data_IF_773474686334
#
_entry.id   IF_773474686334
#
_cell.length_a   1.000
_cell.length_b   1.000
_cell.length_c   1.000
_cell.angle_alpha   90.00
_cell.angle_beta   90.00
_cell.angle_gamma   90.00
#
_symmetry.space_group_name_H-M   'P 1'
#
loop_
_entity.id
_entity.type
_entity.pdbx_description
1 polymer ?
#
# COMPACT_ATOMS: atom_id res chain seq x y z
N UNK A 1 31.04 34.54 -41.79
CA UNK A 1 29.99 34.18 -41.93
C UNK A 1 30.32 32.25 -41.66
N UNK A 2 30.39 32.70 -40.22
CA UNK A 2 31.02 31.24 -39.61
C UNK A 2 29.53 30.12 -39.53
N UNK A 3 29.82 29.43 -40.95
CA UNK A 3 29.21 28.55 -40.50
C UNK A 3 28.72 27.46 -39.46
N UNK A 4 27.91 27.56 -38.70
CA UNK A 4 27.41 26.82 -37.31
C UNK A 4 27.70 25.16 -37.78
N UNK A 5 28.63 24.47 -37.49
CA UNK A 5 28.70 22.99 -38.24
C UNK A 5 28.17 22.28 -37.36
N UNK A 6 27.07 21.39 -37.20
CA UNK A 6 26.84 20.10 -36.00
C UNK A 6 27.74 20.10 -34.98
N UNK A 7 26.96 20.26 -33.65
CA UNK A 7 28.03 19.28 -32.84
C UNK A 7 28.58 17.81 -32.83
N UNK A 8 30.13 18.07 -32.70
CA UNK A 8 30.83 16.60 -33.09
C UNK A 8 29.94 15.60 -31.77
N UNK A 9 29.70 16.06 -30.55
CA UNK A 9 29.37 15.48 -29.56
C UNK A 9 28.34 16.00 -28.68
N UNK A 10 27.50 16.00 -27.83
CA UNK A 10 26.35 16.17 -27.27
C UNK A 10 26.81 15.73 -25.53
N UNK A 11 26.41 15.88 -24.42
CA UNK A 11 26.86 15.26 -23.47
C UNK A 11 25.53 16.13 -22.61
N UNK A 12 24.66 15.45 -22.13
CA UNK A 12 23.72 16.04 -21.32
C UNK A 12 23.74 15.18 -20.20
N UNK A 13 23.71 16.44 -18.65
CA UNK A 13 23.88 15.85 -16.93
C UNK A 13 22.05 16.33 -17.12
N UNK A 14 21.32 14.78 -16.58
CA UNK A 14 19.70 15.23 -16.41
C UNK A 14 19.19 15.95 -17.80
N UNK A 15 18.13 16.63 -17.09
CA UNK A 15 17.52 17.54 -17.87
C UNK A 15 17.98 18.89 -18.50
N UNK A 16 18.91 18.79 -17.88
CA UNK A 16 19.14 20.76 -16.63
C UNK A 16 20.68 20.70 -18.05
N UNK A 17 21.87 20.88 -17.86
CA UNK A 17 22.61 20.70 -18.33
C UNK A 17 23.10 19.60 -19.72
N UNK A 18 23.55 20.41 -20.72
CA UNK A 18 24.08 20.12 -22.02
C UNK A 18 25.62 20.90 -22.56
N UNK A 19 26.54 20.10 -23.02
CA UNK A 19 27.68 20.15 -23.12
C UNK A 19 27.39 20.30 -24.48
N UNK A 20 27.74 20.89 -25.66
CA UNK A 20 28.43 20.30 -26.86
C UNK A 20 29.68 20.75 -26.92
N UNK A 21 30.17 19.81 -27.80
CA UNK A 21 31.69 19.57 -28.58
C UNK A 21 31.69 20.02 -29.63
N UNK A 22 32.49 20.90 -30.35
CA UNK A 22 32.79 21.27 -31.90
C UNK A 22 34.12 21.34 -32.01
N UNK A 23 34.41 20.91 -33.40
CA UNK A 23 36.03 20.75 -33.77
C UNK A 23 36.08 22.09 -34.63
N UNK A 24 36.89 23.11 -33.99
CA UNK A 24 37.23 23.99 -34.81
C UNK A 24 38.52 23.49 -34.77
N UNK A 25 38.72 24.20 -36.69
CA UNK A 25 39.76 23.82 -36.94
C UNK A 25 40.97 22.39 -37.15
N UNK A 26 39.95 21.47 -37.48
CA UNK A 26 40.28 20.19 -37.41
C UNK A 26 41.24 19.75 -36.41
N UNK A 27 41.09 20.10 -35.29
CA UNK A 27 41.99 19.97 -34.44
C UNK A 27 41.65 20.17 -32.61
N UNK A 28 41.03 21.16 -32.63
CA UNK A 28 40.11 21.42 -31.16
C UNK A 28 38.71 21.04 -30.98
N UNK A 29 38.33 19.92 -29.55
CA UNK A 29 37.35 19.99 -28.88
C UNK A 29 36.91 20.86 -28.28
N UNK A 30 36.37 22.31 -28.51
CA UNK A 30 35.98 23.39 -28.15
C UNK A 30 34.25 23.03 -27.34
N UNK A 31 34.26 23.08 -25.46
CA UNK A 31 33.50 22.48 -25.33
C UNK A 31 32.36 23.76 -24.61
N UNK A 32 31.27 23.76 -25.26
CA UNK A 32 30.68 25.08 -25.16
C UNK A 32 29.30 24.20 -23.89
N UNK A 33 29.09 25.31 -23.23
CA UNK A 33 28.12 24.94 -22.03
C UNK A 33 26.59 25.55 -22.73
N UNK A 34 25.72 24.51 -23.06
CA UNK A 34 24.30 25.39 -23.47
C UNK A 34 23.89 26.12 -22.05
N UNK A 35 23.50 26.93 -22.87
CA UNK A 35 22.47 27.62 -21.86
C UNK A 35 20.91 27.40 -21.94
N UNK A 36 20.95 26.46 -20.62
CA UNK A 36 20.00 26.12 -20.44
C UNK A 36 19.16 27.00 -19.12
N UNK A 37 18.55 27.81 -19.46
CA UNK A 37 18.21 28.96 -18.74
C UNK A 37 18.20 28.76 -16.72
N UNK A 38 18.60 29.75 -16.25
CA UNK A 38 18.28 30.10 -14.76
C UNK A 38 18.64 29.25 -14.01
N UNK A 39 19.84 29.13 -13.62
CA UNK A 39 20.49 28.57 -12.36
C UNK A 39 20.28 29.69 -10.98
N UNK A 40 20.40 30.79 -11.53
CA UNK A 40 20.73 31.87 -11.05
C UNK A 40 18.63 32.46 -10.35
N UNK A 41 17.91 31.34 -10.84
CA UNK A 41 16.28 31.53 -10.15
C UNK A 41 16.23 30.70 -8.74
N UNK A 42 15.83 31.33 -7.94
CA UNK A 42 14.78 31.18 -6.82
C UNK A 42 14.26 29.40 -6.92
N UNK A 43 13.65 30.36 -7.88
CA UNK A 43 12.25 28.54 -8.78
C UNK A 43 13.50 27.47 -9.02
N UNK A 44 14.62 27.50 -9.97
CA UNK A 44 14.95 26.65 -10.43
C UNK A 44 16.12 26.02 -9.11
N UNK A 45 16.46 26.63 -8.28
CA UNK A 45 17.09 25.85 -6.73
C UNK A 45 16.05 25.36 -6.29
N UNK A 46 14.86 25.80 -6.11
CA UNK A 46 13.58 24.93 -5.54
C UNK A 46 13.56 23.45 -6.73
N UNK A 47 13.49 23.90 -7.66
CA UNK A 47 13.34 22.48 -8.19
C UNK A 47 14.47 21.54 -8.37
N UNK A 48 15.36 22.27 -7.95
CA UNK A 48 17.22 21.13 -7.74
C UNK A 48 17.26 20.53 -6.26
N UNK A 49 16.43 21.05 -5.17
CA UNK A 49 16.44 20.60 -3.95
C UNK A 49 14.78 19.68 -4.04
N UNK A 50 13.87 20.08 -4.34
CA UNK A 50 12.53 19.41 -4.07
C UNK A 50 12.10 18.38 -5.30
N UNK A 51 12.72 18.50 -6.45
CA UNK A 51 12.12 17.47 -7.30
C UNK A 51 13.66 16.56 -7.69
N UNK A 52 13.07 15.30 -8.39
CA UNK A 52 13.90 14.12 -8.17
C UNK A 52 14.64 14.52 -9.87
N UNK A 53 16.15 14.05 -9.77
CA UNK A 53 16.47 14.20 -11.12
C UNK A 53 15.66 13.62 -12.60
N UNK A 54 16.00 14.42 -13.60
CA UNK A 54 14.93 13.81 -14.73
C UNK A 54 13.17 14.38 -15.06
N UNK A 55 12.97 14.97 -13.69
CA UNK A 55 11.65 15.38 -13.85
C UNK A 55 11.26 16.17 -14.88
N UNK A 56 10.37 16.31 -15.91
CA UNK A 56 8.84 15.55 -15.24
C UNK A 56 8.95 13.69 -15.63
N UNK A 57 9.98 13.53 -16.52
CA UNK A 57 10.22 12.25 -17.27
C UNK A 57 10.36 10.89 -16.46
N UNK A 58 11.27 11.66 -15.63
CA UNK A 58 11.57 10.16 -14.45
C UNK A 58 10.55 10.04 -13.45
N UNK A 59 9.43 10.32 -13.33
CA UNK A 59 8.36 10.18 -12.62
C UNK A 59 6.82 9.79 -13.06
N UNK A 60 6.20 8.86 -12.32
CA UNK A 60 4.47 8.99 -12.73
C UNK A 60 3.67 10.11 -12.82
N UNK A 61 2.81 10.36 -13.66
CA UNK A 61 1.81 11.57 -13.60
C UNK A 61 1.41 11.89 -12.41
N UNK A 62 1.27 11.05 -11.48
CA UNK A 62 0.56 11.59 -10.32
C UNK A 62 1.83 11.72 -8.85
N UNK A 63 2.85 11.80 -9.34
CA UNK A 63 4.13 11.89 -8.52
C UNK A 63 3.68 13.39 -7.90
N UNK A 64 3.58 14.71 -8.60
CA UNK A 64 3.26 15.70 -7.84
C UNK A 64 1.98 15.96 -6.91
N UNK A 65 0.79 15.02 -6.99
CA UNK A 65 -0.19 15.37 -6.65
C UNK A 65 0.18 14.06 -5.22
N UNK A 66 0.55 13.28 -5.53
CA UNK A 66 1.11 12.98 -4.31
C UNK A 66 2.00 13.24 -2.93
N UNK A 67 3.19 13.93 -3.79
CA UNK A 67 3.93 14.35 -3.26
C UNK A 67 3.56 15.72 -2.67
N UNK A 68 2.63 16.09 -2.77
CA UNK A 68 2.15 17.95 -2.38
C UNK A 68 1.47 17.22 -1.24
N UNK A 69 0.14 16.10 -1.40
CA UNK A 69 -0.06 15.80 -0.09
C UNK A 69 0.65 14.94 0.68
N UNK A 70 1.72 14.46 0.74
CA UNK A 70 2.49 13.53 1.28
C UNK A 70 3.36 14.11 2.31
N UNK A 71 3.46 15.88 1.75
CA UNK A 71 4.51 16.92 2.63
C UNK A 71 3.83 17.21 3.38
N UNK A 72 2.20 17.42 3.19
CA UNK A 72 0.99 18.07 4.14
C UNK A 72 0.75 17.22 5.00
N UNK A 73 0.90 15.97 5.38
CA UNK A 73 0.77 15.23 5.71
C UNK A 73 1.83 14.78 6.74
N UNK A 74 3.00 14.99 6.47
CA UNK A 74 4.36 14.66 6.83
C UNK A 74 3.94 16.17 7.63
N UNK A 75 4.11 17.15 7.05
CA UNK A 75 4.06 18.92 8.63
C UNK A 75 3.07 18.21 9.69
N UNK A 76 2.08 17.94 9.10
CA UNK A 76 0.63 17.88 10.37
C UNK A 76 1.58 17.24 11.11
N UNK A 77 1.57 15.75 11.22
CA UNK A 77 2.15 14.67 11.48
C UNK A 77 3.33 15.23 12.63
N UNK A 78 4.30 15.87 12.03
CA UNK A 78 5.48 16.57 12.83
C UNK A 78 4.84 17.63 13.86
N UNK A 79 3.90 17.89 13.73
CA UNK A 79 3.28 19.13 14.36
C UNK A 79 2.50 18.55 16.26
N UNK A 80 1.83 17.66 15.62
CA UNK A 80 1.16 16.72 15.95
C UNK A 80 1.87 16.06 17.29
N UNK A 81 3.19 15.03 16.29
CA UNK A 81 4.17 14.86 17.13
C UNK A 81 4.81 14.90 18.18
N UNK A 82 5.13 16.38 17.98
CA UNK A 82 6.12 17.39 19.07
C UNK A 82 5.09 17.83 20.24
N UNK A 83 3.56 17.99 19.99
CA UNK A 83 2.70 18.12 21.02
C UNK A 83 2.65 17.01 22.06
N UNK A 84 2.33 15.87 21.45
CA UNK A 84 2.06 14.85 22.10
C UNK A 84 4.02 14.69 22.69
N UNK A 85 5.27 14.79 22.38
CA UNK A 85 6.25 14.90 22.85
C UNK A 85 6.54 15.90 24.12
N UNK A 86 6.05 16.94 24.14
CA UNK A 86 5.88 17.85 25.07
C UNK A 86 4.98 17.63 26.13
N UNK A 87 3.28 16.86 26.28
CA UNK A 87 2.75 16.65 26.86
C UNK A 87 3.76 15.31 27.77
N UNK A 88 4.26 14.54 26.93
CA UNK A 88 5.05 13.09 27.63
C UNK A 88 6.02 13.72 28.69
N UNK A 89 7.09 14.98 28.39
CA UNK A 89 8.01 15.59 28.69
C UNK A 89 7.50 16.17 30.05
N UNK A 90 6.24 16.90 30.46
CA UNK A 90 5.39 17.40 31.34
C UNK A 90 4.74 15.62 32.63
N UNK A 91 4.84 15.31 31.22
CA UNK A 91 3.95 14.06 32.59
C UNK A 91 5.44 13.06 33.25
N UNK A 92 6.47 12.84 32.82
CA UNK A 92 7.66 12.71 33.30
C UNK A 92 8.35 13.51 34.28
N UNK A 93 7.76 14.42 34.36
CA UNK A 93 8.10 15.63 35.79
C UNK A 93 9.21 16.53 35.06
N UNK A 94 9.91 17.10 33.48
CA UNK A 94 10.41 17.81 33.38
C UNK A 94 9.89 18.80 33.45
N UNK A 95 10.29 20.26 34.56
CA UNK A 95 10.78 21.19 35.40
C UNK A 95 10.01 21.27 36.82
N UNK A 96 9.40 19.99 37.19
CA UNK A 96 9.43 19.35 38.83
C UNK A 96 10.92 19.24 39.16
N UNK A 97 11.02 19.96 40.42
CA UNK A 97 12.28 19.65 41.33
C UNK A 97 12.25 18.54 42.25
N UNK A 98 11.26 17.85 42.60
CA UNK A 98 10.80 16.83 43.01
C UNK A 98 11.09 15.49 41.73
N UNK A 99 11.11 15.87 40.75
CA UNK A 99 11.15 14.77 39.59
C UNK A 99 12.81 14.13 39.38
N UNK A 100 12.81 12.82 39.75
CA UNK A 100 14.12 11.80 39.42
C UNK A 100 14.38 11.89 37.92
N UNK A 101 15.76 12.34 37.38
CA UNK A 101 16.51 11.87 36.35
C UNK A 101 16.01 10.53 35.78
N UNK A 102 16.25 9.14 36.80
CA UNK A 102 16.36 7.93 36.90
C UNK A 102 15.00 7.79 36.35
N UNK A 103 13.44 7.88 37.22
CA UNK A 103 12.73 7.84 36.98
C UNK A 103 11.87 8.13 35.32
N UNK A 104 12.35 9.14 34.59
CA UNK A 104 12.41 9.70 33.57
C UNK A 104 13.37 8.68 32.69
N UNK A 105 14.35 8.01 32.86
CA UNK A 105 15.42 7.27 31.95
C UNK A 105 14.15 6.04 32.02
N UNK A 106 14.03 5.86 33.26
CA UNK A 106 13.19 4.62 32.91
C UNK A 106 11.89 4.32 32.21
N UNK A 107 11.32 5.44 32.24
CA UNK A 107 9.78 5.38 31.41
C UNK A 107 10.23 5.69 29.85
N UNK A 108 11.27 6.40 29.65
CA UNK A 108 11.67 6.55 28.06
C UNK A 108 12.31 5.34 27.62
N UNK A 109 12.83 4.39 28.30
CA UNK A 109 13.31 2.96 28.27
C UNK A 109 12.56 2.07 27.89
N UNK A 110 11.45 2.28 28.50
CA UNK A 110 10.01 1.03 29.16
C UNK A 110 9.32 1.72 27.28
N UNK A 111 8.87 2.88 26.81
CA UNK A 111 8.61 3.31 25.67
C UNK A 111 9.21 2.56 24.82
N UNK A 112 10.47 3.35 24.68
CA UNK A 112 11.04 3.16 23.68
C UNK A 112 11.42 1.47 23.26
N UNK A 113 11.35 0.64 24.47
CA UNK A 113 11.54 -0.97 23.93
C UNK A 113 10.10 -1.31 23.69
N UNK A 114 9.12 -1.19 24.55
CA UNK A 114 7.80 -1.76 23.95
C UNK A 114 7.33 -1.08 22.67
N UNK A 115 8.06 0.29 21.98
CA UNK A 115 7.77 0.36 20.49
C UNK A 115 8.78 -0.78 19.61
N UNK A 116 9.79 -0.61 20.33
CA UNK A 116 10.31 -1.67 19.35
C UNK A 116 9.84 -3.36 18.94
N UNK A 117 9.58 -3.96 19.99
CA UNK A 117 8.88 -5.09 20.21
C UNK A 117 7.69 -5.05 19.59
N UNK A 118 6.69 -3.94 19.81
CA UNK A 118 5.56 -3.97 18.82
C UNK A 118 6.06 -3.65 17.21
N UNK A 119 6.83 -3.37 16.94
CA UNK A 119 7.62 -3.22 15.36
C UNK A 119 7.94 -4.31 14.65
N UNK A 120 8.58 -5.06 15.75
CA UNK A 120 8.97 -6.71 15.38
C UNK A 120 7.97 -7.55 15.62
N UNK A 121 7.15 -7.37 16.39
CA UNK A 121 5.87 -8.38 16.31
C UNK A 121 4.66 -8.29 15.17
N UNK A 122 4.75 -6.85 14.94
CA UNK A 122 4.05 -6.80 13.75
C UNK A 122 4.86 -6.94 12.07
N UNK A 123 5.84 -6.72 12.20
CA UNK A 123 7.02 -7.47 10.84
C UNK A 123 6.99 -8.95 10.95
N UNK A 124 7.12 -9.63 12.16
CA UNK A 124 6.86 -10.84 12.22
C UNK A 124 5.21 -11.45 11.93
N UNK A 125 4.14 -10.83 12.27
CA UNK A 125 2.91 -11.25 11.63
C UNK A 125 2.45 -11.01 10.80
N UNK A 126 2.76 -9.88 9.71
CA UNK A 126 2.07 -8.80 8.51
C UNK A 126 3.39 -8.51 7.54
N UNK A 127 4.65 -8.80 7.96
CA UNK A 127 5.76 -8.29 6.74
C UNK A 127 5.53 -8.66 5.75
N UNK A 128 5.77 -9.88 5.18
CA UNK A 128 5.34 -10.41 3.85
C UNK A 128 3.91 -9.73 3.43
N UNK A 129 2.98 -9.41 3.50
CA UNK A 129 1.61 -9.03 3.09
C UNK A 129 1.33 -8.30 3.13
N UNK A 130 2.33 -7.09 3.74
CA UNK A 130 2.29 -5.95 3.58
C UNK A 130 1.77 -5.16 2.01
N UNK A 131 2.78 -5.66 1.51
CA UNK A 131 2.83 -4.67 0.15
C UNK A 131 1.48 -5.35 -0.96
N UNK A 132 0.43 -6.57 -0.80
CA UNK A 132 -0.72 -6.83 -0.98
C UNK A 132 -1.74 -5.32 -1.18
N UNK A 133 -1.75 -4.97 0.06
CA UNK A 133 -2.55 -3.89 0.40
C UNK A 133 -1.94 -2.52 0.85
N UNK A 134 -0.94 -2.16 0.81
CA UNK A 134 0.17 -1.53 0.78
C UNK A 134 -0.86 0.66 1.13
N UNK A 135 -2.10 0.73 0.41
CA UNK A 135 -2.98 1.61 0.90
C UNK A 135 -3.06 1.70 1.52
N UNK A 136 -4.27 0.54 2.39
CA UNK A 136 -4.83 0.01 3.57
C UNK A 136 -4.23 0.30 4.53
N UNK A 137 -2.46 -0.41 4.64
CA UNK A 137 -1.35 -0.61 5.84
C UNK A 137 -1.17 0.93 5.98
N UNK A 138 -0.80 1.62 5.33
CA UNK A 138 -0.07 3.15 5.24
C UNK A 138 -1.58 3.78 6.33
N UNK A 139 -2.49 3.91 5.54
CA UNK A 139 -4.15 4.79 6.25
C UNK A 139 -3.91 4.24 7.36
N UNK A 140 -3.68 2.91 7.73
CA UNK A 140 -4.00 2.51 9.09
C UNK A 140 -3.17 2.50 10.00
N UNK A 141 -1.43 2.35 9.52
CA UNK A 141 -0.39 2.81 10.28
C UNK A 141 -0.80 4.63 10.77
N UNK A 142 -0.80 5.27 10.34
CA UNK A 142 -1.16 6.58 10.61
C UNK A 142 -2.16 7.05 11.29
N UNK A 143 -3.36 6.25 11.09
CA UNK A 143 -4.13 6.50 12.49
C UNK A 143 -4.18 5.74 13.62
N UNK A 144 -3.27 4.76 13.87
CA UNK A 144 -2.99 4.19 14.89
C UNK A 144 -2.05 5.05 15.75
N UNK A 145 -0.68 6.17 14.52
CA UNK A 145 -0.18 6.41 15.09
C UNK A 145 -0.39 8.07 15.58
N UNK A 146 -1.68 8.20 14.85
CA UNK A 146 -2.69 9.49 15.65
C UNK A 146 -3.10 9.33 17.06
N UNK A 147 -3.83 8.26 17.46
CA UNK A 147 -3.95 7.69 18.31
C UNK A 147 -2.87 7.69 19.29
N UNK A 148 -1.79 7.05 18.91
CA UNK A 148 -0.35 7.31 19.97
C UNK A 148 -0.43 8.46 20.47
N UNK A 149 -0.52 9.41 19.34
CA UNK A 149 -0.38 11.13 20.25
C UNK A 149 -0.82 11.30 21.29
N UNK A 150 -2.21 10.89 20.86
CA UNK A 150 -3.66 11.48 21.32
C UNK A 150 -3.21 10.98 23.03
N UNK A 151 -3.47 9.77 22.79
CA UNK A 151 -2.36 8.57 24.20
C UNK A 151 -1.75 9.45 24.93
N UNK A 152 -0.81 10.30 24.34
CA UNK A 152 0.28 10.48 24.81
C UNK A 152 0.28 12.24 25.29
N UNK A 153 -0.35 12.54 25.00
CA UNK A 153 -1.25 13.80 25.76
C UNK A 153 -2.17 13.84 26.56
N UNK A 154 -2.61 13.07 26.65
CA UNK A 154 -4.00 12.70 27.31
C UNK A 154 -3.19 11.63 28.81
N UNK A 155 -2.20 10.87 28.46
CA UNK A 155 -1.30 10.45 29.71
C UNK A 155 -1.33 11.42 30.89
N UNK A 156 -0.94 12.73 31.09
CA UNK A 156 -0.34 13.02 32.43
C UNK A 156 -1.53 13.76 32.81
N UNK A 157 -2.58 13.63 32.50
CA UNK A 157 -4.10 13.51 33.22
C UNK A 157 -4.34 12.40 34.13
N UNK A 158 -3.36 11.30 33.82
CA UNK A 158 -3.88 9.73 34.81
C UNK A 158 -2.20 9.43 35.26
N UNK A 159 -1.77 9.70 36.29
CA UNK A 159 -0.20 9.97 36.91
C UNK A 159 -0.57 8.57 37.35
N UNK A 160 -1.52 7.77 38.18
CA UNK A 160 -0.86 6.50 38.19
C UNK A 160 -1.45 5.43 37.23
N UNK A 161 -1.40 5.94 35.72
CA UNK A 161 -1.31 4.83 34.79
C UNK A 161 -0.09 5.34 33.95
N UNK A 162 0.29 6.38 34.09
CA UNK A 162 0.85 7.20 33.32
C UNK A 162 1.85 6.52 31.92
N UNK A 163 2.78 5.62 32.96
CA UNK A 163 3.52 4.80 32.16
C UNK A 163 2.97 3.92 31.27
N UNK A 164 2.66 3.20 31.87
CA UNK A 164 1.46 2.04 31.16
C UNK A 164 0.60 3.06 30.06
N UNK A 165 0.27 3.67 30.06
CA UNK A 165 -0.90 4.81 28.60
C UNK A 165 0.54 4.79 27.80
N UNK A 166 2.11 5.60 28.07
CA UNK A 166 2.60 6.00 27.22
C UNK A 166 3.69 4.52 26.94
N UNK A 167 3.66 3.62 27.38
CA UNK A 167 4.39 2.23 26.65
C UNK A 167 3.34 1.70 25.59
N UNK A 168 1.63 1.69 25.78
CA UNK A 168 1.20 1.27 24.61
C UNK A 168 1.20 2.16 23.97
N UNK A 169 1.03 3.57 23.93
CA UNK A 169 1.25 4.50 22.64
C UNK A 169 2.53 4.24 21.95
N UNK A 170 3.67 4.24 22.62
CA UNK A 170 5.06 3.59 22.39
C UNK A 170 5.05 2.52 21.12
N UNK A 171 3.64 1.41 21.10
CA UNK A 171 4.11 0.36 20.39
C UNK A 171 3.47 0.58 18.87
N UNK A 172 2.28 1.59 19.11
CA UNK A 172 1.82 2.44 18.00
C UNK A 172 2.10 3.31 16.76
N UNK A 173 3.16 4.08 17.54
CA UNK A 173 4.07 5.18 17.18
C UNK A 173 5.04 5.14 16.13
N UNK A 174 4.65 5.50 14.72
CA UNK A 174 5.95 6.12 13.84
C UNK A 174 6.42 6.95 14.23
N UNK A 175 7.88 7.42 14.11
CA UNK A 175 8.98 8.49 14.50
C UNK A 175 9.25 8.92 12.92
N UNK A 176 8.98 9.85 12.37
CA UNK A 176 8.93 10.63 10.96
C UNK A 176 9.17 12.06 11.43
N UNK A 177 10.55 12.63 11.78
CA UNK A 177 11.03 14.14 11.70
C UNK A 177 10.96 14.69 10.58
N UNK A 178 9.87 15.66 10.33
CA UNK A 178 10.12 16.86 9.14
C UNK A 178 10.69 18.01 9.77
N UNK A 179 11.64 18.94 8.96
CA UNK A 179 12.65 20.07 9.32
C UNK A 179 11.08 21.11 9.25
N UNK A 180 10.30 21.13 8.65
CA UNK A 180 9.65 22.49 8.45
C UNK A 180 8.63 22.37 9.60
N UNK A 181 8.38 21.32 10.00
CA UNK A 181 7.12 20.84 11.72
C UNK A 181 7.85 21.62 12.62
N UNK A 182 9.44 20.81 13.04
CA UNK A 182 10.30 21.00 13.75
C UNK A 182 10.65 22.67 14.14
N UNK A 183 10.62 23.56 12.70
CA UNK A 183 10.74 24.89 12.87
C UNK A 183 9.48 25.84 13.75
N UNK A 184 8.42 25.46 12.87
CA UNK A 184 7.02 25.88 13.50
C UNK A 184 7.15 25.50 14.71
N UNK A 185 7.10 24.53 15.17
CA UNK A 185 7.23 23.66 16.78
C UNK A 185 7.91 24.76 17.68
N UNK A 186 9.51 24.99 17.02
CA UNK A 186 9.86 26.18 18.22
C UNK A 186 9.12 27.17 18.18
N UNK A 187 8.01 27.53 18.12
CA UNK A 187 7.21 29.10 18.25
C UNK A 187 5.99 28.18 18.72
N UNK A 188 5.33 27.51 17.97
CA UNK A 188 4.53 26.77 18.73
C UNK A 188 4.17 26.55 20.47
N UNK A 189 5.21 25.79 20.35
CA UNK A 189 5.41 25.24 21.86
C UNK A 189 5.33 26.02 22.45
N UNK A 190 6.28 27.32 22.90
CA UNK A 190 6.27 27.94 24.09
C UNK A 190 5.04 28.55 24.31
N UNK A 191 3.75 29.13 22.83
CA UNK A 191 2.55 29.45 23.62
C UNK A 191 1.25 28.35 24.06
N UNK A 192 1.80 27.54 23.84
CA UNK A 192 0.88 26.21 24.54
C UNK A 192 1.11 25.45 25.62
N UNK A 193 2.62 25.87 26.04
CA UNK A 193 3.10 25.42 27.26
C UNK A 193 2.36 25.54 28.06
N UNK A 194 1.68 27.06 28.71
CA UNK A 194 0.62 26.71 29.52
C UNK A 194 -0.92 26.73 29.50
N UNK A 195 -1.32 26.38 28.33
CA UNK A 195 -2.65 26.25 28.02
C UNK A 195 -2.64 24.99 27.50
N UNK A 196 -3.50 24.05 28.44
CA UNK A 196 -3.87 22.50 27.33
C UNK A 196 -5.15 22.27 26.81
N UNK A 197 -5.79 23.59 26.56
CA UNK A 197 -7.34 23.13 26.14
C UNK A 197 -6.75 23.84 24.28
N UNK A 198 -5.52 25.00 24.56
CA UNK A 198 -5.03 25.34 23.26
C UNK A 198 -4.07 24.20 22.34
N UNK A 199 -3.25 23.57 23.44
CA UNK A 199 -2.69 22.16 22.91
C UNK A 199 -3.79 21.20 22.27
N UNK A 200 -4.90 20.68 23.11
CA UNK A 200 -5.77 19.98 22.31
C UNK A 200 -6.68 20.08 20.83
N UNK A 201 -6.50 21.60 21.26
CA UNK A 201 -7.59 22.07 19.73
C UNK A 201 -6.21 22.00 19.08
N UNK A 202 -5.26 22.34 19.31
CA UNK A 202 -4.15 22.36 17.66
C UNK A 202 -3.77 20.84 17.15
N UNK A 203 -3.68 20.43 18.25
CA UNK A 203 -3.41 18.74 18.19
C UNK A 203 -5.01 18.19 17.11
N UNK A 204 -5.92 18.17 17.34
CA UNK A 204 -6.77 17.73 16.77
C UNK A 204 -7.17 18.53 15.73
N UNK A 205 -6.54 19.87 15.17
CA UNK A 205 -6.80 20.33 13.84
C UNK A 205 -5.71 19.76 13.56
N UNK A 206 -4.37 19.67 13.75
CA UNK A 206 -3.48 18.85 12.81
C UNK A 206 -3.35 17.44 12.93
N UNK A 207 -4.15 16.61 13.62
CA UNK A 207 -4.64 15.46 13.16
C UNK A 207 -5.84 15.31 11.67
N UNK A 208 -6.65 16.88 12.05
CA UNK A 208 -7.98 16.27 11.04
C UNK A 208 -6.59 16.46 9.68
N UNK A 209 -6.04 17.33 9.77
CA UNK A 209 -5.27 17.74 8.34
C UNK A 209 -4.29 16.79 8.22
N UNK A 210 -4.07 15.92 9.05
CA UNK A 210 -2.72 14.86 8.71
C UNK A 210 -3.69 13.61 8.47
N UNK A 211 -4.52 13.59 8.64
CA UNK A 211 -5.37 12.26 8.31
C UNK A 211 -6.05 12.85 6.50
N UNK A 212 -6.78 13.84 6.57
CA UNK A 212 -7.37 14.35 5.43
C UNK A 212 -5.97 14.01 4.02
N UNK A 213 -4.81 14.82 4.52
CA UNK A 213 -3.86 14.95 3.49
C UNK A 213 -3.13 13.19 3.17
N UNK A 214 -3.47 12.42 4.20
CA UNK A 214 -2.64 11.33 4.12
C UNK A 214 -4.08 10.16 3.00
N UNK A 215 -5.33 10.55 3.59
CA UNK A 215 -6.27 9.97 2.87
C UNK A 215 -6.10 10.50 0.80
N UNK A 216 -5.95 12.23 1.03
CA UNK A 216 -5.65 12.58 -0.17
C UNK A 216 -4.40 11.52 -1.28
N UNK A 217 -3.72 11.23 -0.49
CA UNK A 217 -2.13 11.26 -1.07
C UNK A 217 -1.98 9.76 -1.84
N UNK A 218 -2.51 9.14 -0.45
CA UNK A 218 -2.97 7.54 -0.79
C UNK A 218 -3.82 7.41 -2.10
N UNK A 219 -4.91 7.76 -2.49
CA UNK A 219 -6.04 8.10 -3.43
C UNK A 219 -5.16 8.76 -4.60
N UNK A 220 -4.20 10.09 -4.67
CA UNK A 220 -3.48 10.56 -5.75
C UNK A 220 -2.48 9.15 -6.41
N UNK A 221 -1.99 8.40 -5.23
CA UNK A 221 -1.62 6.57 -6.23
C UNK A 221 -2.13 6.12 -7.23
N UNK A 222 -1.53 5.83 -8.24
CA UNK A 222 -2.00 5.13 -9.31
C UNK A 222 -1.21 3.95 -9.31
N UNK A 223 -1.72 2.80 -9.08
CA UNK A 223 -0.65 1.56 -9.03
C UNK A 223 -1.40 0.51 -9.95
N UNK A 224 -0.42 0.14 -11.06
CA UNK A 224 -0.92 -1.07 -11.91
C UNK A 224 -0.47 -2.20 -11.84
N UNK A 225 -0.12 -2.53 -10.73
CA UNK A 225 0.24 -3.91 -10.75
C UNK A 225 -1.32 -4.39 -9.88
N UNK A 226 -1.42 -5.88 -9.94
CA UNK A 226 -2.61 -6.75 -9.77
C UNK A 226 -2.39 -6.63 -8.02
N UNK A 227 -3.69 -6.67 -7.05
CA UNK A 227 -3.77 -7.84 -5.74
C UNK A 227 -5.39 -7.97 -6.03
N UNK A 228 -5.89 -8.78 -4.99
CA UNK A 228 -7.24 -9.25 -5.13
C UNK A 228 -8.02 -8.10 -5.30
N UNK A 229 -8.21 -7.04 -4.68
CA UNK A 229 -9.49 -6.04 -4.24
C UNK A 229 -9.24 -5.82 -6.04
N UNK A 230 -8.62 -5.11 -6.70
CA UNK A 230 -8.43 -4.73 -7.84
C UNK A 230 -8.73 -5.77 -8.86
N UNK A 231 -8.36 -6.82 -8.51
CA UNK A 231 -8.53 -7.90 -9.61
C UNK A 231 -10.45 -7.99 -9.81
N UNK A 232 -10.99 -8.32 -8.15
CA UNK A 232 -11.99 -8.30 -8.32
C UNK A 232 -12.71 -7.14 -8.87
N UNK A 233 -11.97 -5.83 -8.53
CA UNK A 233 -13.22 -4.56 -9.25
C UNK A 233 -13.18 -4.94 -10.65
N UNK A 234 -12.51 -5.22 -11.28
CA UNK A 234 -12.06 -5.67 -13.00
C UNK A 234 -12.91 -6.76 -13.31
N UNK A 235 -13.06 -8.18 -12.24
CA UNK A 235 -13.71 -9.08 -12.83
C UNK A 235 -14.79 -8.75 -12.80
N UNK A 236 -15.32 -8.23 -11.77
CA UNK A 236 -17.04 -8.03 -11.74
C UNK A 236 -17.13 -6.86 -12.84
N UNK A 237 -16.69 -5.91 -12.94
CA UNK A 237 -16.95 -5.14 -14.32
C UNK A 237 -17.11 -5.91 -15.80
N UNK A 238 -16.24 -6.37 -15.87
CA UNK A 238 -15.82 -7.41 -17.04
C UNK A 238 -17.27 -8.40 -17.43
N UNK A 239 -17.40 -8.48 -16.09
CA UNK A 239 -18.64 -9.85 -15.93
C UNK A 239 -19.98 -9.07 -16.68
N UNK A 240 -20.40 -7.76 -15.60
CA UNK A 240 -21.66 -7.23 -15.87
C UNK A 240 -21.26 -6.32 -17.45
N UNK A 241 -20.43 -5.44 -18.25
CA UNK A 241 -20.33 -4.75 -18.75
C UNK A 241 -19.50 -5.24 -20.09
N UNK A 242 -18.92 -6.25 -20.04
CA UNK A 242 -18.01 -6.90 -20.77
C UNK A 242 -16.81 -5.42 -21.00
N UNK A 243 -16.15 -5.27 -19.75
CA UNK A 243 -15.12 -4.09 -20.48
C UNK A 243 -14.17 -4.19 -19.34
N UNK A 244 -12.71 -3.49 -19.44
CA UNK A 244 -11.60 -3.41 -18.67
C UNK A 244 -11.39 -2.07 -18.31
N UNK A 245 -11.46 -2.18 -16.86
CA UNK A 245 -11.10 -0.38 -16.51
C UNK A 245 -9.78 -0.42 -16.77
N UNK A 246 -9.05 1.11 -16.62
CA UNK A 246 -7.68 1.46 -16.83
C UNK A 246 -7.76 1.27 -15.46
N UNK A 247 -6.10 1.35 -15.11
CA UNK A 247 -5.73 1.29 -13.69
C UNK A 247 -6.14 2.62 -12.61
N UNK A 248 -6.32 3.73 -13.42
CA UNK A 248 -6.47 5.11 -12.99
C UNK A 248 -8.16 5.12 -12.42
N UNK A 249 -8.70 4.61 -13.12
CA UNK A 249 -10.43 4.20 -13.16
C UNK A 249 -10.47 3.02 -11.83
N UNK A 250 -9.56 1.95 -11.58
CA UNK A 250 -9.98 1.01 -10.64
C UNK A 250 -9.14 1.49 -9.08
N UNK A 251 -8.20 2.26 -9.56
CA UNK A 251 -7.73 2.95 -8.32
C UNK A 251 -8.96 4.27 -7.59
N UNK A 252 -10.11 4.58 -8.16
CA UNK A 252 -10.88 5.60 -7.93
C UNK A 252 -12.03 4.68 -7.31
N UNK A 253 -11.87 3.35 -7.79
CA UNK A 253 -13.01 2.20 -6.98
C UNK A 253 -12.36 1.37 -5.89
N UNK A 254 -11.33 2.05 -5.99
CA UNK A 254 -10.43 0.98 -4.53
C UNK A 254 -10.82 1.23 -3.66
N UNK A 255 -10.73 0.48 -2.40
CA UNK A 255 -11.31 1.09 -1.23
C UNK A 255 -10.12 1.40 -0.39
N UNK A 256 -9.69 2.69 0.56
CA UNK A 256 -8.62 2.30 0.67
C UNK A 256 -8.62 2.54 2.72
N UNK A 257 -10.09 2.25 2.81
CA UNK A 257 -10.12 1.74 4.05
C UNK A 257 -10.71 0.32 4.11
N UNK A 258 -10.29 -0.44 5.27
CA UNK A 258 -10.73 -1.85 5.41
C UNK A 258 -12.11 -1.82 5.12
N UNK A 259 -12.62 -2.64 4.02
CA UNK A 259 -14.16 -3.34 3.96
C UNK A 259 -14.75 -4.47 5.05
N UNK A 260 -15.00 -3.71 6.29
CA UNK A 260 -16.22 -4.71 6.71
C UNK A 260 -17.10 -5.59 6.33
N UNK A 261 -17.65 -5.09 5.44
CA UNK A 261 -18.55 -6.08 4.21
C UNK A 261 -18.56 -7.42 4.52
N UNK A 262 -19.36 -7.81 4.91
CA UNK A 262 -19.72 -9.55 4.98
C UNK A 262 -18.72 -10.37 2.94
N UNK A 263 -17.60 -10.62 3.54
CA UNK A 263 -17.01 -11.35 2.00
C UNK A 263 -17.03 -13.21 2.46
N UNK A 264 -16.99 -13.49 1.80
CA UNK A 264 -16.85 -15.06 1.83
C UNK A 264 -14.96 -15.03 1.41
N UNK A 265 -14.11 -15.72 2.34
CA UNK A 265 -13.04 -14.97 2.84
C UNK A 265 -12.29 -16.12 1.49
N UNK A 266 -11.31 -15.71 0.59
CA UNK A 266 -10.51 -15.97 -0.07
C UNK A 266 -8.97 -16.44 0.44
N UNK A 267 -8.47 -17.66 0.66
CA UNK A 267 -7.03 -18.45 1.25
C UNK A 267 -6.47 -18.82 0.06
N UNK A 268 -5.29 -18.22 -0.36
CA UNK A 268 -3.91 -18.20 -0.79
C UNK A 268 -2.92 -19.03 -0.74
N UNK A 269 -2.67 -20.24 -1.30
CA UNK A 269 -1.39 -21.37 -0.99
C UNK A 269 -1.78 -22.08 0.25
N UNK A 270 -2.75 -22.44 0.12
CA UNK A 270 -3.35 -23.20 1.94
C UNK A 270 -2.92 -24.73 1.62
N UNK A 271 -2.58 -25.45 2.35
CA UNK A 271 -2.37 -26.99 2.29
C UNK A 271 -3.63 -27.59 2.11
N UNK A 272 -2.78 -29.30 1.54
CA UNK A 272 -4.24 -29.81 0.79
C UNK A 272 -5.15 -30.40 1.58
N UNK A 273 -5.08 -30.46 3.13
CA UNK A 273 -5.84 -30.37 4.41
C UNK A 273 -6.76 -29.37 4.28
N UNK A 274 -6.61 -28.25 4.45
CA UNK A 274 -7.40 -26.96 4.27
C UNK A 274 -8.27 -27.20 2.87
N UNK A 275 -8.08 -27.98 2.09
CA UNK A 275 -8.97 -27.64 0.57
C UNK A 275 -9.86 -28.70 0.88
N UNK A 276 -9.72 -29.91 1.43
CA UNK A 276 -10.72 -30.91 1.09
C UNK A 276 -11.13 -31.38 2.52
N UNK A 277 -12.05 -32.47 3.04
CA UNK A 277 -12.42 -32.93 4.09
C UNK A 277 -12.29 -34.42 3.94
N UNK A 278 -12.22 -34.93 2.77
CA UNK A 278 -11.99 -36.30 2.18
C UNK A 278 -11.24 -36.62 1.33
N UNK A 279 -10.29 -37.89 1.68
CA UNK A 279 -9.79 -38.75 0.33
C UNK A 279 -10.27 -38.53 -0.93
N UNK A 280 -12.09 -39.16 -1.03
CA UNK A 280 -12.93 -38.94 -2.18
C UNK A 280 -12.79 -37.46 -2.61
N UNK A 281 -12.94 -36.66 -1.49
CA UNK A 281 -13.24 -34.97 -2.19
C UNK A 281 -11.81 -34.64 -2.77
N UNK A 282 -10.71 -35.27 -2.56
CA UNK A 282 -9.46 -35.08 -2.83
C UNK A 282 -9.14 -35.92 -4.63
N UNK A 283 -9.37 -36.54 -4.38
CA UNK A 283 -10.22 -37.35 -5.89
C UNK A 283 -10.94 -36.78 -6.59
N UNK A 284 -11.78 -36.21 -6.74
CA UNK A 284 -12.68 -35.21 -7.38
C UNK A 284 -12.01 -33.96 -7.41
N UNK A 285 -11.22 -33.56 -6.77
CA UNK A 285 -10.62 -32.67 -6.86
C UNK A 285 -9.54 -32.44 -8.20
N UNK A 286 -8.55 -33.59 -8.24
CA UNK A 286 -7.94 -33.85 -8.88
C UNK A 286 -8.66 -34.65 -9.97
N UNK A 287 -9.55 -35.28 -10.19
CA UNK A 287 -10.13 -35.85 -11.15
C UNK A 287 -10.33 -34.96 -12.50
N UNK A 288 -9.28 -35.45 -13.92
CA UNK A 288 -9.61 -34.40 -15.15
C UNK A 288 -9.02 -33.01 -14.57
N UNK A 289 -8.33 -32.43 -13.78
CA UNK A 289 -7.46 -31.52 -13.31
C UNK A 289 -6.66 -31.40 -13.86
N UNK A 290 -5.91 -30.39 -14.96
CA UNK A 290 -4.71 -30.52 -15.92
C UNK A 290 -4.23 -29.26 -15.54
N UNK A 291 -4.43 -28.07 -14.40
CA UNK A 291 -4.58 -27.03 -14.17
C UNK A 291 -3.27 -27.15 -13.10
N UNK A 292 -2.70 -26.09 -13.05
CA UNK A 292 -1.14 -26.04 -11.98
C UNK A 292 -1.86 -25.02 -10.11
N UNK A 293 -2.99 -25.61 -10.06
CA UNK A 293 -3.74 -25.50 -8.86
C UNK A 293 -5.48 -26.23 -8.79
N UNK A 294 -5.20 -26.37 -7.74
CA UNK A 294 -6.92 -26.56 -6.94
C UNK A 294 -7.57 -25.87 -6.30
N UNK A 295 -8.82 -25.73 -6.74
CA UNK A 295 -9.56 -24.84 -5.62
C UNK A 295 -10.85 -25.55 -5.06
N UNK A 296 -11.22 -25.40 -4.05
CA UNK A 296 -12.05 -26.08 -3.27
C UNK A 296 -12.81 -25.00 -2.22
N UNK A 297 -14.31 -25.16 -1.51
CA UNK A 297 -14.79 -24.58 -0.56
C UNK A 297 -14.63 -25.39 0.38
N UNK A 298 -13.87 -25.02 1.57
CA UNK A 298 -14.09 -25.56 3.50
C UNK A 298 -14.00 -23.97 4.12
N UNK A 299 -14.81 -24.37 4.96
CA UNK A 299 -14.75 -23.91 6.32
C UNK A 299 -15.88 -22.56 5.97
N UNK A 300 -16.97 -21.97 5.04
CA UNK A 300 -17.11 -21.19 4.68
C UNK A 300 -16.12 -20.20 3.92
N UNK A 301 -14.95 -20.75 3.63
CA UNK A 301 -13.66 -19.66 3.09
C UNK A 301 -13.86 -20.44 1.45
N UNK A 302 -13.02 -19.85 0.67
CA UNK A 302 -12.98 -20.19 -1.06
C UNK A 302 -10.86 -20.49 -0.92
N UNK A 303 -10.78 -21.71 -0.84
CA UNK A 303 -9.40 -22.26 -0.65
C UNK A 303 -8.65 -22.61 -1.83
N UNK A 304 -7.31 -22.11 -2.24
CA UNK A 304 -6.79 -22.32 -3.70
C UNK A 304 -5.13 -23.13 -2.82
N UNK A 305 -4.90 -24.39 -3.46
CA UNK A 305 -3.60 -25.05 -3.37
C UNK A 305 -2.80 -24.06 -4.79
N UNK A 306 -2.07 -24.25 -4.99
CA UNK A 306 -0.87 -24.37 -5.55
C UNK A 306 0.25 -24.97 -5.99
N UNK A 307 0.53 -25.62 -7.22
CA UNK A 307 1.91 -25.83 -7.62
C UNK A 307 3.51 -24.87 -7.64
N UNK A 308 4.09 -25.57 -7.20
CA UNK A 308 5.40 -24.98 -7.34
C UNK A 308 5.85 -24.05 -8.49
N UNK A 309 5.57 -24.83 -10.00
CA UNK A 309 5.97 -24.26 -11.21
C UNK A 309 4.80 -23.81 -11.43
N UNK A 310 3.74 -22.70 -10.70
CA UNK A 310 2.77 -21.66 -11.03
C UNK A 310 2.97 -20.61 -11.87
N UNK A 311 2.70 -20.54 -13.34
CA UNK A 311 2.86 -18.83 -13.57
C UNK A 311 2.00 -17.98 -13.44
N UNK A 312 2.37 -16.79 -13.73
CA UNK A 312 1.49 -15.47 -12.92
C UNK A 312 0.05 -15.49 -14.18
N UNK A 313 0.05 -15.81 -15.09
CA UNK A 313 -1.09 -15.67 -15.93
C UNK A 313 -2.23 -17.11 -15.05
N UNK A 314 -1.69 -17.93 -14.15
CA UNK A 314 -2.26 -19.07 -14.26
C UNK A 314 -2.75 -18.49 -12.91
N UNK A 315 -1.62 -17.61 -11.57
CA UNK A 315 -2.14 -17.33 -10.62
C UNK A 315 -3.23 -16.34 -10.44
N UNK A 316 -3.51 -15.13 -11.89
CA UNK A 316 -4.54 -14.59 -11.88
C UNK A 316 -5.79 -15.74 -12.10
N UNK A 317 -5.95 -16.52 -13.22
CA UNK A 317 -6.79 -17.25 -13.71
C UNK A 317 -7.43 -17.52 -11.99
N UNK A 318 -6.36 -18.41 -11.10
CA UNK A 318 -6.94 -18.90 -10.27
C UNK A 318 -7.92 -18.39 -9.09
N UNK A 319 -7.07 -16.64 -8.74
CA UNK A 319 -7.85 -15.86 -8.07
C UNK A 319 -9.38 -15.57 -8.61
N UNK A 320 -9.04 -15.20 -9.78
CA UNK A 320 -10.95 -15.11 -10.48
C UNK A 320 -12.21 -15.68 -10.46
N UNK A 321 -11.25 -16.57 -10.49
CA UNK A 321 -12.15 -18.52 -9.86
C UNK A 321 -12.74 -18.02 -8.52
N UNK A 322 -11.46 -17.73 -7.27
CA UNK A 322 -11.54 -17.60 -5.93
C UNK A 322 -13.05 -16.56 -5.84
N UNK A 323 -12.53 -15.26 -6.65
CA UNK A 323 -13.58 -13.97 -6.95
C UNK A 323 -14.76 -14.57 -7.24
N UNK A 324 -14.99 -15.13 -8.52
CA UNK A 324 -16.52 -15.94 -8.40
C UNK A 324 -17.20 -16.62 -7.69
N UNK A 325 -16.19 -17.60 -6.91
CA UNK A 325 -17.05 -18.38 -6.38
C UNK A 325 -17.32 -18.10 -4.95
N UNK A 326 -16.19 -16.98 -4.00
CA UNK A 326 -16.71 -16.00 -3.33
C UNK A 326 -18.16 -15.26 -3.11
N UNK A 327 -18.14 -14.82 -4.41
CA UNK A 327 -18.93 -13.72 -4.81
C UNK A 327 -20.61 -14.75 -5.42
N UNK A 328 -20.57 -15.81 -5.55
CA UNK A 328 -21.32 -17.11 -5.54
C UNK A 328 -21.97 -17.30 -4.10
N UNK A 329 -20.97 -17.78 -3.08
CA UNK A 329 -21.31 -18.20 -1.89
C UNK A 329 -21.89 -16.59 -0.55
N UNK A 330 -21.98 -15.58 -1.47
CA UNK A 330 -22.55 -14.79 -0.21
C UNK A 330 -23.98 -14.63 -0.25
N UNK A 331 -24.20 -14.57 1.14
CA UNK A 331 -25.50 -14.71 1.35
C UNK A 331 -26.41 -13.64 1.11
N UNK A 332 -27.19 -13.78 -0.05
CA UNK A 332 -28.13 -12.20 -0.71
C UNK A 332 -29.02 -12.80 -2.06
N UNK A 333 -29.43 -11.73 -2.40
CA UNK A 333 -30.26 -12.01 -4.01
C UNK A 333 -28.92 -12.33 -4.69
N UNK A 334 -29.13 -13.56 -5.79
CA UNK A 334 -28.14 -14.36 -6.65
C UNK A 334 -27.85 -13.00 -7.25
N UNK A 335 -26.30 -12.68 -7.85
CA UNK A 335 -26.00 -11.69 -8.55
C UNK A 335 -26.41 -11.70 -9.85
N UNK A 336 -26.97 -10.57 -10.90
CA UNK A 336 -27.18 -10.70 -12.14
C UNK A 336 -26.27 -11.48 -12.80
N UNK A 337 -26.73 -11.70 -14.76
CA UNK A 337 -25.84 -12.00 -15.76
C UNK A 337 -24.96 -14.03 -14.81
N UNK A 338 -24.04 -14.14 -15.98
CA UNK A 338 -23.31 -15.36 -15.45
C UNK A 338 -23.13 -15.76 -14.50
N UNK A 339 -23.13 -15.16 -13.26
CA UNK A 339 -22.99 -15.78 -11.64
C UNK A 339 -24.51 -15.92 -11.47
N UNK A 340 -25.05 -15.73 -11.75
CA UNK A 340 -26.42 -16.46 -11.24
C UNK A 340 -26.53 -17.77 -11.41
N UNK A 341 -25.88 -18.04 -13.08
CA UNK A 341 -26.05 -19.89 -12.88
C UNK A 341 -24.60 -20.84 -11.83
N UNK A 342 -23.72 -19.81 -11.75
CA UNK A 342 -23.11 -20.50 -10.54
C UNK A 342 -23.90 -20.75 -8.94
N UNK A 343 -24.83 -19.84 -8.82
CA UNK A 343 -25.34 -19.94 -7.69
C UNK A 343 -26.37 -20.67 -7.73
N UNK A 344 -26.88 -21.05 -8.53
CA UNK A 344 -28.22 -22.16 -8.58
C UNK A 344 -27.72 -23.39 -8.87
N UNK A 345 -26.31 -23.44 -9.40
CA UNK A 345 -25.53 -25.23 -9.07
C UNK A 345 -25.42 -25.03 -7.98
N UNK A 346 -24.78 -24.21 -7.09
CA UNK A 346 -24.16 -23.94 -5.92
C UNK A 346 -24.94 -24.79 -4.55
N UNK A 347 -26.34 -24.48 -5.23
CA UNK A 347 -27.34 -25.29 -4.31
C UNK A 347 -27.51 -26.76 -4.39
N UNK A 348 -26.98 -27.24 -5.40
CA UNK A 348 -26.84 -29.10 -5.37
C UNK A 348 -25.54 -29.71 -5.01
N UNK A 349 -24.57 -28.46 -4.63
CA UNK A 349 -23.82 -29.19 -4.68
C UNK A 349 -22.28 -28.05 -4.46
N UNK A 350 -21.39 -28.08 -3.47
CA UNK A 350 -20.13 -27.47 -3.71
C UNK A 350 -19.52 -28.06 -5.15
N UNK A 351 -19.30 -29.05 -5.02
CA UNK A 351 -17.96 -29.39 -6.01
C UNK A 351 -18.52 -29.09 -7.33
N UNK A 352 -20.10 -29.38 -7.92
CA UNK A 352 -20.66 -28.96 -8.98
C UNK A 352 -20.60 -27.08 -9.54
N UNK A 353 -20.44 -26.52 -8.36
CA UNK A 353 -20.59 -25.21 -8.51
C UNK A 353 -19.00 -25.17 -8.59
N UNK A 354 -17.85 -25.55 -8.16
CA UNK A 354 -16.50 -25.15 -8.66
C UNK A 354 -16.44 -26.43 -10.23
N UNK A 355 -16.77 -26.84 -10.42
CA UNK A 355 -16.96 -27.76 -11.57
C UNK A 355 -17.29 -26.76 -12.38
N UNK A 356 -18.46 -25.81 -12.30
CA UNK A 356 -18.79 -24.68 -13.54
C UNK A 356 -18.03 -23.73 -13.48
N UNK A 357 -17.98 -23.59 -12.15
CA UNK A 357 -16.98 -21.92 -12.03
C UNK A 357 -15.95 -22.19 -13.36
N UNK A 358 -15.08 -23.79 -12.93
CA UNK A 358 -14.00 -23.69 -13.81
C UNK A 358 -14.30 -23.76 -15.42
N UNK A 359 -15.52 -24.15 -16.10
CA UNK A 359 -16.44 -24.04 -17.36
C UNK A 359 -15.74 -22.66 -17.70
N UNK A 360 -16.88 -21.82 -16.88
CA UNK A 360 -16.91 -20.30 -16.80
C UNK A 360 -15.57 -19.37 -16.96
N UNK A 361 -14.70 -19.80 -16.06
CA UNK A 361 -13.00 -19.08 -16.21
C UNK A 361 -12.15 -19.57 -17.52
N UNK A 362 -12.70 -20.63 -17.88
CA UNK A 362 -11.99 -21.00 -19.06
C UNK A 362 -12.62 -20.52 -20.37
N UNK A 363 -13.58 -19.95 -20.27
CA UNK A 363 -14.33 -19.17 -21.88
C UNK A 363 -14.28 -18.11 -21.74
N UNK A 364 -13.76 -17.60 -20.32
CA UNK A 364 -14.10 -15.64 -20.23
C UNK A 364 -12.02 -15.66 -20.01
N UNK A 365 -11.96 -16.19 -19.60
CA UNK A 365 -9.89 -15.85 -19.13
C UNK A 365 -9.29 -15.59 -20.09
N UNK A 366 -9.12 -16.17 -21.55
CA UNK A 366 -8.04 -15.45 -22.71
C UNK A 366 -8.38 -14.10 -22.68
N UNK A 367 -10.04 -13.80 -23.23
CA UNK A 367 -10.21 -12.38 -23.44
C UNK A 367 -10.08 -11.31 -22.51
N UNK A 368 -9.78 -11.59 -20.84
CA UNK A 368 -10.05 -10.71 -19.85
C UNK A 368 -8.71 -10.71 -19.41
N UNK A 369 -8.14 -11.56 -19.97
CA UNK A 369 -6.17 -11.74 -19.78
C UNK A 369 -5.68 -10.29 -20.80
N UNK A 370 -6.43 -10.66 -22.04
CA UNK A 370 -5.64 -9.72 -23.29
C UNK A 370 -6.10 -8.42 -22.83
N UNK A 371 -7.31 -8.28 -22.52
CA UNK A 371 -8.07 -7.10 -21.89
C UNK A 371 -7.17 -5.93 -20.72
N UNK A 372 -6.98 -7.08 -20.14
CA UNK A 372 -5.98 -6.51 -18.63
C UNK A 372 -4.55 -6.14 -19.28
N UNK A 373 -3.76 -6.74 -20.14
CA UNK A 373 -2.67 -6.58 -21.34
C UNK A 373 -2.83 -5.16 -21.74
N UNK A 374 -4.08 -4.75 -22.83
CA UNK A 374 -3.94 -3.68 -23.62
C UNK A 374 -4.60 -2.56 -22.48
N UNK A 375 -5.27 -2.67 -21.33
CA UNK A 375 -5.31 -1.52 -20.60
C UNK A 375 -3.88 -1.45 -19.87
N UNK A 376 -2.93 -1.72 -19.76
CA UNK A 376 -1.66 -1.43 -19.45
C UNK A 376 -1.93 -2.29 -17.65
N UNK A 377 -2.51 -3.11 -17.25
CA UNK A 377 -2.16 -3.87 -16.26
C UNK A 377 -1.19 -4.63 -16.00
N UNK A 378 -0.53 -4.72 -15.07
CA UNK A 378 1.02 -5.53 -14.80
C UNK A 378 0.53 -7.33 -14.82
N UNK A 379 0.58 -7.77 -15.46
CA UNK A 379 0.05 -9.29 -15.56
C UNK A 379 1.21 -10.11 -14.89
N UNK A 380 2.29 -10.03 -14.72
CA UNK A 380 4.03 -10.79 -14.66
C UNK A 380 4.36 -10.38 -13.29
N UNK A 381 3.82 -9.57 -12.45
CA UNK A 381 4.02 -9.29 -11.09
C UNK A 381 2.85 -8.70 -10.54
N UNK A 382 2.32 -9.75 -9.34
CA UNK A 382 1.53 -9.52 -8.73
C UNK A 382 1.52 -9.46 -7.30
N UNK A 383 0.93 -8.95 -6.70
CA UNK A 383 0.80 -8.44 -5.50
C UNK A 383 -0.39 -9.14 -4.35
N UNK A 384 -0.37 -10.96 -4.42
CA UNK A 384 -1.26 -11.69 -4.32
C UNK A 384 -1.21 -11.98 -3.17
N UNK A 385 -1.91 -12.12 -1.79
CA UNK A 385 -1.45 -12.76 -0.63
C UNK A 385 -1.29 -14.36 -0.42
N UNK A 386 -0.67 -14.79 -1.08
CA UNK A 386 -0.38 -16.13 -1.06
C UNK A 386 0.98 -16.34 0.19
N UNK A 387 0.08 -17.80 0.72
CA UNK A 387 0.75 -18.46 1.66
C UNK A 387 1.84 -19.10 0.84
N UNK A 388 2.78 -19.30 2.00
CA UNK A 388 4.05 -19.94 1.48
C UNK A 388 4.14 -21.46 1.02
N UNK A 389 2.78 -22.51 1.28
CA UNK A 389 2.35 -23.62 1.00
C UNK A 389 2.63 -23.85 -0.91
N UNK A 390 3.05 -24.75 -1.03
CA UNK A 390 3.23 -25.40 -2.50
C UNK A 390 2.87 -27.07 -2.37
N UNK A 391 2.14 -27.29 -3.36
CA UNK A 391 1.80 -28.68 -3.48
C UNK A 391 2.02 -29.29 -4.73
N UNK A 392 2.64 -30.33 -4.84
CA UNK A 392 3.11 -31.24 -6.00
C UNK A 392 2.38 -32.33 -5.88
N UNK A 393 1.14 -32.55 -7.02
CA UNK A 393 0.76 -34.22 -7.33
C UNK A 393 1.38 -34.07 -8.93
N UNK A 394 1.32 -35.35 -9.12
CA UNK A 394 2.43 -35.97 -9.93
C UNK A 394 0.99 -35.71 -11.58
N UNK A 395 2.45 -35.24 -11.95
CA UNK A 395 1.78 -34.97 -13.56
C UNK A 395 1.16 -36.98 -13.99
N UNK A 396 -0.27 -36.07 -14.87
CA UNK A 396 -0.59 -37.80 -15.26
C UNK A 396 0.91 -37.71 -16.75
N UNK A 397 1.26 -38.70 -16.55
CA UNK A 397 2.38 -39.41 -17.52
C UNK A 397 1.14 -39.96 -18.59
N UNK A 398 0.96 -38.98 -19.83
CA UNK A 398 0.36 -39.40 -20.80
C UNK A 398 0.78 -41.03 -21.35
#
# INVERSE_FOLDING_TARGET
MDGEGAPFATETYGSQEKWRYRLTEGRVVVREKSEAGGRSSLLGLFKSVFLPQGYPDSVSKDYLQYQFWDTVQAFSSSLSGNLSTQASLRGVGVGNQEATVAAATVTWLLRDGTGMLGRILFAWIKGSKLDCDAKKWRLVADVLNDVAMFMEILAPSFPACFTLIVCIAGVFKETLVNLAGLLVSLVLIPLVTDNPLLTFTLFFFFTVLHLLANYRAVRSVVMETLNETRLSILLHHYLSDDQILSPLEANHREPVFPDFKRRVPIKLGVRLGELVNSPAELQLALKNNRKPYLIGVKDGSVCVCRRQDMPASQEIKAVCQAVCLSTALLPGPAPEGVLKTLCAVGRQGLWEMVSESHKLIENIFPSFLDGLRAHGWQTDRLLLDWDEWRVDWGKKSD
#
